data_IF_475970524760
#
_entry.id   IF_475970524760
#
_cell.length_a   1.000
_cell.length_b   1.000
_cell.length_c   1.000
_cell.angle_alpha   90.00
_cell.angle_beta   90.00
_cell.angle_gamma   90.00
#
_symmetry.space_group_name_H-M   'P 1'
#
loop_
_entity.id
_entity.type
_entity.pdbx_description
1 polymer ?
#
# COMPACT_ATOMS: atom_id res chain seq x y z
N UNK A 1 8.28 -18.95 -23.60
CA UNK A 1 9.39 -18.16 -22.45
C UNK A 1 8.52 -17.06 -21.58
N UNK A 2 9.00 -17.26 -20.20
CA UNK A 2 9.62 -15.92 -19.11
C UNK A 2 9.81 -14.78 -19.79
N UNK A 3 9.44 -13.85 -20.66
CA UNK A 3 10.61 -12.69 -21.04
C UNK A 3 11.48 -12.30 -19.90
N UNK A 4 12.69 -12.10 -20.19
CA UNK A 4 13.74 -11.49 -19.46
C UNK A 4 13.57 -9.86 -18.87
N UNK A 5 13.59 -9.60 -17.65
CA UNK A 5 12.85 -8.13 -17.15
C UNK A 5 14.04 -7.31 -17.32
N UNK A 6 14.34 -6.30 -18.22
CA UNK A 6 15.10 -5.39 -17.97
C UNK A 6 15.80 -4.47 -16.87
N UNK A 7 16.64 -4.25 -16.78
CA UNK A 7 17.56 -3.84 -15.47
C UNK A 7 16.74 -2.51 -14.89
N UNK A 8 16.05 -1.59 -15.60
CA UNK A 8 14.78 -0.40 -15.66
C UNK A 8 13.63 -1.26 -14.48
N UNK A 9 13.36 -1.90 -15.55
CA UNK A 9 11.99 -2.37 -14.45
C UNK A 9 12.17 -3.28 -13.46
N UNK A 10 13.63 -3.81 -12.94
CA UNK A 10 14.15 -4.66 -11.83
C UNK A 10 14.25 -3.29 -10.74
N UNK A 11 14.64 -2.30 -11.67
CA UNK A 11 15.56 -1.38 -9.99
C UNK A 11 13.85 -0.71 -9.94
N UNK A 12 12.57 -0.35 -11.04
CA UNK A 12 11.81 -0.31 -10.52
C UNK A 12 10.81 -0.67 -9.75
N UNK A 13 10.85 -2.42 -9.79
CA UNK A 13 10.18 -3.48 -8.87
C UNK A 13 11.25 -3.37 -7.16
N UNK A 14 12.46 -2.77 -7.07
CA UNK A 14 12.51 -3.03 -6.48
C UNK A 14 13.14 -1.26 -5.35
N UNK A 15 12.65 -0.16 -6.18
CA UNK A 15 12.03 0.61 -5.73
C UNK A 15 10.47 0.53 -4.51
N UNK A 16 9.53 -0.63 -5.63
CA UNK A 16 8.44 -0.80 -4.85
C UNK A 16 8.67 -1.38 -3.65
N UNK A 17 9.12 -2.43 -4.04
CA UNK A 17 9.55 -3.37 -2.71
C UNK A 17 9.78 -2.89 -1.55
N UNK A 18 10.99 -1.97 -1.45
CA UNK A 18 12.08 -0.54 -0.42
C UNK A 18 10.59 -0.23 0.20
N UNK A 19 9.93 0.40 -0.73
CA UNK A 19 8.71 1.49 -0.37
C UNK A 19 7.66 0.42 0.41
N UNK A 20 7.25 -0.35 0.03
CA UNK A 20 6.57 -1.53 0.63
C UNK A 20 6.54 -2.13 1.80
N UNK A 21 8.30 -1.99 2.29
CA UNK A 21 9.11 -2.48 3.53
C UNK A 21 8.99 -1.36 4.35
N UNK A 22 9.22 -0.37 4.13
CA UNK A 22 9.27 1.04 5.06
C UNK A 22 7.92 1.97 5.58
N UNK A 23 6.52 1.28 4.77
CA UNK A 23 5.00 1.63 4.95
C UNK A 23 5.14 -0.13 5.99
N UNK A 24 5.03 -0.96 5.72
CA UNK A 24 5.14 -1.95 6.87
C UNK A 24 5.87 -1.91 8.11
N UNK A 25 6.97 -1.20 8.28
CA UNK A 25 7.19 -0.66 9.11
C UNK A 25 7.00 0.17 10.08
N UNK A 26 6.73 1.17 9.42
CA UNK A 26 5.85 2.66 9.89
C UNK A 26 4.96 2.38 10.65
N UNK A 27 3.95 1.44 10.01
CA UNK A 27 2.70 0.85 10.80
C UNK A 27 2.90 -0.12 12.05
N UNK A 28 4.05 -1.15 11.73
CA UNK A 28 4.20 -1.55 13.08
C UNK A 28 4.87 -0.54 13.92
N UNK A 29 5.54 0.15 13.87
CA UNK A 29 6.38 1.16 15.01
C UNK A 29 5.12 2.30 15.33
N UNK A 30 4.08 2.55 14.94
CA UNK A 30 2.91 2.96 14.87
C UNK A 30 1.99 2.21 15.59
N UNK A 31 1.69 0.62 15.90
CA UNK A 31 0.98 -0.72 16.25
C UNK A 31 2.20 -0.51 17.99
N UNK A 32 3.01 -0.44 17.99
CA UNK A 32 3.82 -0.45 19.12
C UNK A 32 3.59 0.26 20.07
N UNK A 33 3.68 1.52 19.29
CA UNK A 33 3.52 2.68 19.94
C UNK A 33 2.04 2.71 21.09
N UNK A 34 0.96 2.24 19.88
CA UNK A 34 -0.05 2.17 20.49
C UNK A 34 -0.34 0.87 21.30
N UNK A 35 0.32 -0.06 21.50
CA UNK A 35 0.14 -1.16 22.46
C UNK A 35 0.85 -0.89 23.71
N UNK A 36 2.14 -0.36 23.73
CA UNK A 36 2.83 0.05 24.65
C UNK A 36 2.03 1.48 25.84
N UNK A 37 1.43 2.59 25.16
CA UNK A 37 0.21 3.43 25.65
C UNK A 37 -0.89 2.55 26.08
N UNK A 38 -1.26 1.21 25.69
CA UNK A 38 -2.43 1.29 25.84
C UNK A 38 -2.67 0.59 27.39
N UNK A 39 -0.80 -0.10 27.21
CA UNK A 39 -0.81 -1.03 29.04
C UNK A 39 -0.68 0.23 30.15
N UNK A 40 -0.76 1.16 29.80
CA UNK A 40 -0.54 2.43 30.59
C UNK A 40 -1.99 3.34 30.84
N UNK A 41 -3.01 2.86 30.00
CA UNK A 41 -4.17 3.92 30.38
C UNK A 41 -4.80 4.40 28.86
N UNK A 42 -3.47 4.95 27.81
CA UNK A 42 -3.69 6.02 27.17
C UNK A 42 -3.94 5.15 25.95
N UNK A 43 -5.31 5.74 25.69
CA UNK A 43 -6.12 4.33 23.94
C UNK A 43 -5.50 5.82 23.26
N UNK A 44 -5.36 5.37 21.88
CA UNK A 44 -5.34 6.02 20.91
C UNK A 44 -5.89 5.54 19.54
N UNK A 45 -6.58 6.07 18.96
CA UNK A 45 -7.32 5.57 17.54
C UNK A 45 -6.06 4.83 16.65
N UNK A 46 -6.72 4.29 15.62
CA UNK A 46 -6.04 3.90 14.41
C UNK A 46 -6.05 4.82 13.44
N UNK A 47 -4.69 5.29 13.12
CA UNK A 47 -4.10 6.28 12.05
C UNK A 47 -3.18 7.36 12.33
N UNK A 48 -2.56 7.54 10.83
CA UNK A 48 -1.61 8.75 10.87
C UNK A 48 -1.60 10.07 11.74
N UNK A 49 -2.99 10.98 11.76
CA UNK A 49 -3.48 11.89 12.72
C UNK A 49 -3.23 11.35 14.20
N UNK A 50 -3.26 9.85 14.81
CA UNK A 50 -3.48 9.74 16.36
C UNK A 50 -1.94 9.69 16.81
N UNK A 51 -1.00 9.09 15.36
CA UNK A 51 0.39 9.16 15.89
C UNK A 51 1.02 10.47 15.31
N UNK A 52 0.64 11.19 14.50
CA UNK A 52 1.26 12.63 14.47
C UNK A 52 1.04 13.47 15.17
N UNK A 53 -0.31 13.64 15.82
CA UNK A 53 -0.67 14.84 16.43
C UNK A 53 -0.80 14.80 18.10
N UNK A 54 -1.48 13.54 18.34
CA UNK A 54 -2.02 12.74 19.80
C UNK A 54 -0.48 12.33 20.47
N UNK A 55 0.47 11.76 20.01
CA UNK A 55 1.30 11.09 20.13
C UNK A 55 2.53 12.42 21.25
N UNK A 56 3.06 13.25 20.56
CA UNK A 56 3.67 14.63 21.04
C UNK A 56 2.72 15.26 21.64
N UNK A 57 1.50 15.42 21.57
CA UNK A 57 0.84 16.03 23.35
C UNK A 57 0.97 15.36 24.54
N UNK A 58 0.86 13.89 24.02
CA UNK A 58 0.75 13.12 25.32
C UNK A 58 2.38 13.06 25.65
N UNK A 59 3.18 12.88 25.39
CA UNK A 59 4.62 13.55 25.56
C UNK A 59 5.00 14.65 26.67
N UNK A 60 4.54 15.61 26.03
CA UNK A 60 4.19 16.95 26.80
C UNK A 60 3.21 17.14 28.06
N UNK A 61 2.17 16.39 28.07
CA UNK A 61 1.29 16.29 29.24
C UNK A 61 2.16 15.34 30.34
N UNK A 62 2.37 16.75 31.56
CA UNK A 62 3.09 16.08 32.76
C UNK A 62 2.17 15.77 33.78
N UNK A 63 0.73 15.82 33.35
CA UNK A 63 -0.43 15.38 33.93
C UNK A 63 -0.52 13.88 34.13
N UNK A 64 -0.08 13.51 32.91
CA UNK A 64 -0.38 11.74 32.48
C UNK A 64 0.79 11.10 33.16
N UNK A 65 0.11 10.20 33.88
CA UNK A 65 0.90 9.19 34.77
C UNK A 65 2.44 8.27 34.22
N UNK A 66 2.59 8.66 33.22
CA UNK A 66 3.54 7.78 32.33
C UNK A 66 4.69 7.58 32.89
N UNK A 67 5.43 6.36 33.45
CA UNK A 67 7.00 6.55 33.86
C UNK A 67 7.83 7.18 32.54
N UNK A 68 9.44 8.09 33.32
CA UNK A 68 9.96 8.84 32.48
C UNK A 68 10.54 8.23 31.46
N UNK A 69 11.20 6.92 31.93
CA UNK A 69 11.48 5.72 30.70
C UNK A 69 11.18 5.25 29.94
N UNK A 70 9.17 5.47 29.82
CA UNK A 70 8.37 4.89 28.77
C UNK A 70 8.18 6.15 27.48
N UNK A 71 8.55 7.51 28.48
CA UNK A 71 8.16 8.79 27.34
C UNK A 71 9.28 9.02 26.50
N UNK A 72 10.56 8.53 27.27
CA UNK A 72 11.62 8.61 26.18
C UNK A 72 11.36 7.36 24.81
N UNK A 73 11.39 6.44 25.52
CA UNK A 73 11.23 5.15 24.27
C UNK A 73 10.26 5.92 23.54
N UNK A 74 8.72 5.60 23.79
CA UNK A 74 7.79 6.63 22.70
C UNK A 74 8.24 7.37 22.03
N UNK A 75 9.02 8.54 22.55
CA UNK A 75 9.81 9.45 21.57
C UNK A 75 10.85 9.26 20.92
N UNK A 76 11.53 8.50 20.90
CA UNK A 76 12.51 7.57 20.06
C UNK A 76 11.57 6.39 18.67
N UNK A 77 10.51 6.07 19.35
CA UNK A 77 9.97 5.17 18.73
C UNK A 77 8.89 6.25 17.17
N UNK A 78 8.79 7.58 17.89
CA UNK A 78 7.76 8.46 17.11
C UNK A 78 8.67 9.03 16.39
N UNK A 79 10.49 9.32 16.50
CA UNK A 79 11.60 9.67 15.93
C UNK A 79 11.30 8.74 14.66
N UNK A 80 11.61 7.06 14.84
CA UNK A 80 12.01 6.48 13.75
C UNK A 80 10.98 6.15 13.18
N UNK A 81 9.42 6.51 13.71
CA UNK A 81 8.09 6.33 12.20
C UNK A 81 8.36 7.59 12.03
N UNK A 82 8.49 8.68 12.17
CA UNK A 82 8.84 10.05 10.96
C UNK A 82 10.00 9.94 10.42
N UNK A 83 10.75 9.38 10.30
CA UNK A 83 12.07 9.01 10.12
C UNK A 83 11.78 8.20 8.62
N UNK A 84 10.48 6.63 8.95
CA UNK A 84 10.15 5.75 8.08
C UNK A 84 8.96 6.79 7.16
N UNK A 85 8.56 7.58 7.52
CA UNK A 85 7.37 8.60 6.98
C UNK A 85 8.14 9.33 5.85
N UNK A 86 9.59 10.06 6.20
CA UNK A 86 10.39 10.71 4.98
C UNK A 86 11.01 9.94 3.67
N UNK A 87 11.38 8.45 4.57
CA UNK A 87 12.00 7.63 3.08
C UNK A 87 10.74 6.81 2.63
N UNK A 88 9.65 6.88 2.59
CA UNK A 88 8.47 6.21 1.82
C UNK A 88 7.81 7.63 0.76
N UNK A 89 8.12 8.92 1.38
CA UNK A 89 7.96 10.02 0.70
C UNK A 89 9.00 10.05 -0.51
N UNK A 90 9.96 10.06 -0.03
CA UNK A 90 11.43 9.92 -0.61
C UNK A 90 11.19 9.15 -2.31
N UNK A 91 10.34 7.74 -1.75
CA UNK A 91 10.46 6.56 -2.83
C UNK A 91 9.14 6.74 -3.41
N UNK A 92 7.92 7.64 -2.95
CA UNK A 92 7.06 7.74 -3.54
C UNK A 92 7.41 8.77 -4.46
N UNK A 93 8.14 9.84 -4.37
CA UNK A 93 8.32 10.64 -5.27
C UNK A 93 8.70 10.34 -6.45
N UNK A 94 9.82 9.92 -5.75
CA UNK A 94 10.98 8.99 -7.14
C UNK A 94 9.64 8.15 -8.19
N UNK A 95 8.96 7.21 -7.77
CA UNK A 95 7.65 6.36 -8.44
C UNK A 95 6.72 7.60 -9.29
N UNK A 96 6.42 8.97 -8.79
CA UNK A 96 5.52 10.12 -9.14
C UNK A 96 6.86 10.25 -10.73
N UNK A 97 7.96 10.48 -10.59
CA UNK A 97 8.37 11.46 -11.35
C UNK A 97 8.82 10.28 -12.68
N UNK A 98 8.76 9.20 -12.41
CA UNK A 98 9.13 8.54 -13.23
C UNK A 98 7.70 7.70 -14.35
N UNK A 99 6.68 7.73 -13.72
CA UNK A 99 5.08 7.69 -14.26
C UNK A 99 4.49 8.98 -14.85
N UNK A 100 5.31 10.32 -14.61
CA UNK A 100 5.11 11.22 -15.55
C UNK A 100 5.80 11.22 -16.56
N UNK A 101 7.12 10.89 -16.43
CA UNK A 101 8.15 10.60 -17.94
C UNK A 101 7.42 9.64 -18.85
N UNK A 102 6.59 8.41 -18.43
CA UNK A 102 6.40 7.25 -18.91
C UNK A 102 5.10 7.59 -19.78
N UNK A 103 5.00 7.72 -21.26
CA UNK A 103 4.11 7.41 -21.56
C UNK A 103 2.29 6.59 -21.60
N UNK A 104 2.61 5.78 -21.17
CA UNK A 104 2.37 4.44 -20.85
C UNK A 104 1.97 4.31 -19.62
N UNK A 105 2.58 4.69 -18.18
CA UNK A 105 1.89 5.47 -17.46
C UNK A 105 1.08 5.91 -17.09
N UNK A 106 1.00 7.86 -17.97
CA UNK A 106 0.38 8.44 -18.15
C UNK A 106 -1.31 8.24 -18.58
N UNK A 107 -1.39 7.03 -19.59
CA UNK A 107 -2.16 6.92 -19.88
C UNK A 107 -2.54 5.18 -18.61
N UNK A 108 -1.81 4.73 -18.62
CA UNK A 108 -2.73 3.80 -17.08
C UNK A 108 -3.25 4.62 -16.35
N UNK A 109 -2.40 6.05 -15.91
CA UNK A 109 -3.18 7.07 -15.14
C UNK A 109 -4.44 7.61 -15.20
N UNK A 110 -5.18 7.27 -16.65
CA UNK A 110 -6.28 8.18 -17.11
C UNK A 110 -7.57 7.44 -16.08
N UNK A 111 -7.32 5.43 -16.18
CA UNK A 111 -8.70 4.58 -15.65
C UNK A 111 -8.23 5.29 -14.18
N UNK A 112 -9.87 5.34 -13.79
CA UNK A 112 -9.92 5.68 -12.28
C UNK A 112 -9.72 5.00 -11.16
N UNK A 113 -9.25 5.27 -9.92
CA UNK A 113 -8.42 4.71 -9.19
C UNK A 113 -6.91 4.05 -9.39
N UNK A 114 -6.49 4.37 -10.68
CA UNK A 114 -5.15 4.17 -11.20
C UNK A 114 -4.32 5.52 -10.86
N UNK A 115 -3.44 5.29 -9.56
CA UNK A 115 -2.24 6.44 -9.73
C UNK A 115 -0.82 5.89 -9.84
N UNK A 116 -0.35 7.06 -10.13
CA UNK A 116 1.37 6.90 -9.91
C UNK A 116 2.05 5.16 -9.71
N UNK A 117 2.05 4.89 -7.96
CA UNK A 117 2.13 3.88 -7.82
C UNK A 117 1.85 2.61 -8.35
N UNK A 118 0.34 2.95 -8.90
CA UNK A 118 -0.32 1.66 -9.40
C UNK A 118 -0.01 1.23 -10.98
N UNK A 119 0.31 2.36 -11.51
CA UNK A 119 0.85 2.76 -13.00
C UNK A 119 2.13 2.32 -13.18
N UNK A 120 3.04 2.72 -12.19
CA UNK A 120 4.90 2.06 -12.12
C UNK A 120 4.60 0.36 -11.86
N UNK A 121 3.86 0.54 -10.60
CA UNK A 121 3.81 -1.12 -10.46
C UNK A 121 3.56 -1.85 -11.70
N UNK A 122 2.31 -1.85 -12.12
CA UNK A 122 1.68 -2.73 -13.96
C UNK A 122 3.04 -2.34 -14.57
N UNK A 123 3.30 -1.43 -15.07
CA UNK A 123 4.51 -1.23 -16.08
C UNK A 123 6.06 -1.99 -15.35
N UNK A 124 6.64 -2.13 -14.22
CA UNK A 124 7.51 -2.98 -14.26
C UNK A 124 7.36 -4.16 -13.76
N UNK A 125 6.01 -4.57 -14.58
CA UNK A 125 6.34 -6.18 -14.56
C UNK A 125 6.60 -6.66 -15.92
N UNK A 126 6.73 -5.85 -17.32
CA UNK A 126 6.70 -6.01 -18.03
C UNK A 126 6.22 -6.84 -18.84
N UNK A 127 4.62 -7.08 -18.68
CA UNK A 127 3.63 -8.09 -18.98
C UNK A 127 3.12 -7.37 -20.31
N UNK A 128 3.58 -8.44 -21.57
CA UNK A 128 2.96 -8.18 -22.80
C UNK A 128 1.35 -8.75 -22.42
N UNK A 129 0.23 -7.72 -22.64
CA UNK A 129 -1.17 -7.79 -22.50
C UNK A 129 -1.74 -8.61 -23.63
N UNK A 130 -1.12 -8.77 -24.78
CA UNK A 130 -1.36 -8.89 -26.07
C UNK A 130 -1.06 -10.73 -25.93
N UNK A 131 -0.18 -11.14 -25.22
CA UNK A 131 -0.69 -12.92 -24.72
C UNK A 131 -1.42 -13.45 -23.91
N UNK A 132 -2.50 -12.50 -23.25
CA UNK A 132 -3.74 -13.19 -22.70
C UNK A 132 -5.17 -12.99 -23.56
N UNK A 133 -5.57 -13.82 -23.95
CA UNK A 133 -6.26 -14.26 -25.21
C UNK A 133 -7.75 -13.17 -24.33
N UNK A 134 -7.86 -12.55 -23.49
CA UNK A 134 -8.75 -11.71 -22.55
C UNK A 134 -8.23 -10.75 -21.49
N UNK A 135 -8.41 -9.41 -21.59
CA UNK A 135 -8.35 -8.58 -20.60
C UNK A 135 -8.78 -9.13 -19.10
N UNK A 136 -10.22 -10.28 -18.93
CA UNK A 136 -10.65 -11.01 -17.84
C UNK A 136 -9.06 -12.05 -17.35
N UNK A 137 -8.36 -12.99 -18.29
CA UNK A 137 -7.51 -13.42 -18.09
C UNK A 137 -5.83 -12.36 -17.65
N UNK A 138 -5.74 -11.36 -18.32
CA UNK A 138 -4.83 -10.18 -17.79
C UNK A 138 -4.87 -10.32 -16.02
N UNK A 139 -6.44 -9.95 -15.54
CA UNK A 139 -6.64 -9.70 -14.60
C UNK A 139 -6.37 -10.77 -13.58
N UNK A 140 -6.65 -12.11 -13.76
CA UNK A 140 -6.46 -13.17 -13.30
C UNK A 140 -5.22 -12.99 -13.21
N UNK A 141 -4.38 -12.65 -13.87
CA UNK A 141 -2.79 -13.12 -13.47
C UNK A 141 -2.36 -12.26 -12.69
N UNK A 142 -3.04 -10.94 -12.45
CA UNK A 142 -2.81 -10.12 -11.66
C UNK A 142 -3.15 -10.77 -10.10
N UNK A 143 -4.21 -11.55 -9.97
CA UNK A 143 -5.31 -12.30 -9.26
C UNK A 143 -6.55 -11.16 -8.47
N UNK A 144 -7.32 -10.46 -9.63
CA UNK A 144 -7.92 -9.57 -9.62
C UNK A 144 -9.06 -10.04 -9.58
N UNK A 145 -9.48 -11.22 -9.83
CA UNK A 145 -10.60 -12.28 -10.00
C UNK A 145 -10.71 -13.32 -9.20
N UNK A 146 -12.08 -13.46 -8.50
CA UNK A 146 -12.43 -14.11 -8.05
C UNK A 146 -12.20 -15.80 -8.26
N UNK A 147 -11.88 -16.91 -7.44
CA UNK A 147 -11.57 -18.29 -7.91
C UNK A 147 -12.67 -19.14 -8.09
N UNK A 148 -12.98 -19.59 -9.18
CA UNK A 148 -14.19 -20.02 -9.91
C UNK A 148 -14.29 -21.78 -9.87
N UNK A 149 -15.26 -22.03 -9.15
CA UNK A 149 -15.18 -24.01 -9.52
C UNK A 149 -16.78 -24.01 -10.30
N UNK A 150 -16.67 -24.88 -11.18
CA UNK A 150 -17.72 -25.07 -11.88
C UNK A 150 -17.69 -26.64 -12.30
N UNK A 151 -18.99 -27.10 -12.10
CA UNK A 151 -19.08 -28.57 -12.41
C UNK A 151 -20.54 -28.87 -13.50
N UNK A 152 -20.67 -29.09 -14.50
CA UNK A 152 -21.66 -29.92 -15.08
C UNK A 152 -22.17 -28.25 -15.89
N UNK A 153 -23.36 -27.56 -15.14
CA UNK A 153 -23.67 -26.40 -16.26
C UNK A 153 -23.96 -24.96 -14.59
N UNK A 154 -23.53 -25.68 -13.80
CA UNK A 154 -23.49 -24.63 -11.99
C UNK A 154 -21.71 -23.92 -12.22
N UNK A 155 -21.79 -22.64 -12.41
CA UNK A 155 -20.95 -21.54 -12.34
C UNK A 155 -21.37 -21.66 -10.46
N UNK A 156 -19.96 -21.49 -9.70
CA UNK A 156 -19.89 -21.31 -8.54
C UNK A 156 -18.59 -20.34 -8.68
N UNK A 157 -18.92 -19.13 -8.01
CA UNK A 157 -17.45 -18.23 -7.49
C UNK A 157 -17.22 -17.86 -6.16
N UNK A 158 -16.05 -18.28 -5.82
CA UNK A 158 -15.30 -18.63 -4.45
C UNK A 158 -14.60 -17.08 -4.14
N UNK A 159 -13.82 -17.29 -3.25
CA UNK A 159 -13.15 -16.01 -2.96
C UNK A 159 -12.26 -15.72 -3.83
N UNK A 160 -11.73 -14.86 -3.63
CA UNK A 160 -10.35 -14.13 -4.29
C UNK A 160 -9.29 -14.55 -4.29
N UNK A 161 -8.89 -15.29 -5.25
CA UNK A 161 -7.69 -16.22 -5.32
C UNK A 161 -6.84 -15.73 -4.75
N UNK A 162 -5.95 -16.04 -3.80
CA UNK A 162 -4.58 -15.78 -3.52
C UNK A 162 -3.07 -15.81 -4.09
N UNK A 163 -3.79 -16.04 -5.62
CA UNK A 163 -2.50 -16.35 -6.51
C UNK A 163 -2.44 -15.27 -7.28
N UNK A 164 -0.89 -14.80 -8.32
CA UNK A 164 -0.75 -13.84 -8.45
C UNK A 164 -0.06 -12.98 -7.73
N UNK A 165 0.36 -11.57 -7.84
CA UNK A 165 0.99 -10.30 -7.38
C UNK A 165 -0.12 -10.35 -6.03
N UNK A 166 0.55 -10.09 -4.98
CA UNK A 166 0.19 -9.88 -4.14
C UNK A 166 0.02 -8.10 -3.49
N UNK A 167 1.07 -7.70 -3.99
CA UNK A 167 1.77 -6.03 -4.14
C UNK A 167 0.37 -5.78 -5.02
N UNK A 168 0.14 -5.66 -6.15
CA UNK A 168 -0.33 -5.26 -6.98
C UNK A 168 -1.86 -5.63 -6.92
N UNK A 169 -2.38 -6.88 -6.46
CA UNK A 169 -3.98 -6.95 -6.09
C UNK A 169 -4.50 -5.76 -4.78
N UNK A 170 -3.39 -5.86 -3.99
CA UNK A 170 -3.57 -5.18 -2.50
C UNK A 170 -3.69 -3.41 -3.16
N UNK A 171 -2.56 -2.42 -4.27
CA UNK A 171 -2.61 -1.44 -4.66
C UNK A 171 -4.22 -1.42 -5.39
N UNK A 172 -4.74 -2.46 -6.65
CA UNK A 172 -5.80 -1.90 -7.19
C UNK A 172 -6.95 -2.13 -6.10
N UNK A 173 -6.92 -2.41 -5.00
CA UNK A 173 -8.53 -2.61 -3.98
C UNK A 173 -7.95 -1.24 -3.95
N UNK A 174 -6.89 -0.82 -2.59
CA UNK A 174 -6.73 -0.01 -2.45
C UNK A 174 -7.07 1.35 -3.33
N UNK A 175 -7.02 1.26 -4.80
CA UNK A 175 -6.89 2.39 -5.74
C UNK A 175 -8.84 2.14 -5.73
N UNK A 176 -9.48 1.32 -6.08
CA UNK A 176 -10.90 1.02 -6.21
C UNK A 176 -11.60 1.80 -4.55
N UNK A 177 -11.53 1.19 -3.56
CA UNK A 177 -11.42 1.93 -2.42
C UNK A 177 -11.97 3.39 -2.46
N UNK A 178 -10.64 4.13 -2.86
CA UNK A 178 -10.77 5.33 -3.12
C UNK A 178 -11.36 5.95 -3.82
N UNK A 179 -11.84 5.40 -5.03
CA UNK A 179 -12.66 5.57 -5.91
C UNK A 179 -14.32 5.97 -5.47
N UNK A 180 -14.41 4.54 -4.61
CA UNK A 180 -15.96 3.89 -4.13
C UNK A 180 -16.01 5.20 -2.92
N UNK A 181 -15.00 5.60 -2.35
CA UNK A 181 -15.03 7.11 -1.40
C UNK A 181 -15.62 8.08 -1.85
N UNK A 182 -15.44 8.17 -2.91
CA UNK A 182 -15.41 9.54 -3.76
C UNK A 182 -16.70 9.86 -4.93
N UNK A 183 -17.44 8.75 -4.50
CA UNK A 183 -18.40 8.39 -5.14
C UNK A 183 -19.86 8.46 -4.15
N UNK A 184 -20.60 9.58 -4.90
CA UNK A 184 -21.88 9.59 -3.81
C UNK A 184 -22.71 9.14 -3.79
N UNK A 185 -23.86 8.07 -2.94
CA UNK A 185 -24.63 7.17 -3.01
C UNK A 185 -25.61 7.17 -4.13
N UNK A 186 -26.15 8.56 -4.67
CA UNK A 186 -27.00 8.89 -5.71
C UNK A 186 -26.59 9.25 -6.66
N UNK A 187 -25.85 8.82 -7.79
CA UNK A 187 -25.27 8.96 -8.71
C UNK A 187 -24.97 8.16 -9.98
#
# INVERSE_FOLDING_TARGET
>A
AVPVKSAAALAMQALHRARQGYVRRRTAVSNQMRGLLLEHGVVLAQGEIAISQLVPRILEDATQPLPDLLRELIAELLGEWGQLGERVNVLTGRLEAAAKEDETARRLMTVRGVGPIIATALLAKQTEPERFASARQFAAYFGLVPSQHSSGEKVRLGKMSKQGDAYLRSLTIQGAHAVLRQIRPDS
#
